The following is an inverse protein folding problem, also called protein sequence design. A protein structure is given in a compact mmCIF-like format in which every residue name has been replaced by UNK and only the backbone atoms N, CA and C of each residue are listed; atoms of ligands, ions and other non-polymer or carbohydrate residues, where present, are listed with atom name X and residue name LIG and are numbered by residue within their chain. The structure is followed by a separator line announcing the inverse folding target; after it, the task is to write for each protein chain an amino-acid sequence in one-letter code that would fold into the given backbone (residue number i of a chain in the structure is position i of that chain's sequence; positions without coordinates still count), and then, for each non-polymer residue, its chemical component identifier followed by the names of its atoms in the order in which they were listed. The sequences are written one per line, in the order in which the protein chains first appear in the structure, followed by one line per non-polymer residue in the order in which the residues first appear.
data_IF_774289474808
#
_entry.id   IF_774289474808
#
_cell.length_a   1.000
_cell.length_b   1.000
_cell.length_c   1.000
_cell.angle_alpha   90.00
_cell.angle_beta   90.00
_cell.angle_gamma   90.00
#
_symmetry.space_group_name_H-M   'P 1'
#
loop_
_entity.id
_entity.type
_entity.pdbx_description
1 polymer ?
#
# COMPACT_ATOMS: atom_id res chain seq x y z
N UNK A 1 17.94 25.48 -1.85
CA UNK A 1 19.17 25.63 -1.20
C UNK A 1 19.96 26.07 -1.91
N UNK A 2 21.02 26.33 -1.70
CA UNK A 2 22.48 27.12 -1.96
C UNK A 2 22.67 25.63 -2.71
N UNK A 3 23.40 25.64 -4.36
CA UNK A 3 23.66 24.94 -4.90
C UNK A 3 25.00 24.97 -4.16
N UNK A 4 25.62 23.13 -4.78
CA UNK A 4 27.38 23.28 -4.59
C UNK A 4 27.83 23.09 -6.21
N UNK A 5 28.86 24.54 -5.55
CA UNK A 5 29.41 25.00 -6.74
C UNK A 5 30.65 23.42 -7.33
N UNK A 6 30.94 23.05 -6.19
CA UNK A 6 31.71 21.73 -6.65
C UNK A 6 31.39 20.81 -7.71
N UNK A 7 29.86 20.97 -8.12
CA UNK A 7 29.14 20.03 -8.74
C UNK A 7 29.08 21.36 -10.18
N UNK A 8 28.24 22.31 -10.06
CA UNK A 8 27.63 22.82 -11.44
C UNK A 8 29.29 23.75 -11.68
N UNK A 9 29.99 24.28 -10.95
CA UNK A 9 30.88 25.14 -11.96
C UNK A 9 31.53 24.04 -12.59
N UNK A 10 32.13 23.08 -12.20
CA UNK A 10 32.86 22.39 -13.17
C UNK A 10 31.99 21.61 -14.28
N UNK A 11 30.33 21.47 -14.50
CA UNK A 11 29.58 21.51 -15.28
C UNK A 11 29.53 22.41 -16.59
N UNK A 12 29.36 23.51 -15.86
CA UNK A 12 29.60 24.58 -16.84
C UNK A 12 30.56 25.00 -17.64
N UNK A 13 31.84 24.73 -17.18
CA UNK A 13 33.47 24.41 -17.91
C UNK A 13 33.32 23.54 -18.96
N UNK A 14 32.76 22.23 -18.27
CA UNK A 14 33.01 20.85 -18.93
C UNK A 14 31.91 20.83 -20.30
N UNK A 15 30.95 21.87 -20.24
CA UNK A 15 29.77 22.31 -21.53
C UNK A 15 30.56 23.39 -22.80
N UNK A 16 31.60 23.77 -22.10
CA UNK A 16 32.20 24.71 -23.38
C UNK A 16 33.08 24.23 -23.70
N UNK A 17 33.15 22.92 -23.52
CA UNK A 17 34.73 22.00 -24.13
C UNK A 17 34.37 21.21 -25.01
N UNK A 18 34.52 21.12 -26.50
CA UNK A 18 34.63 20.29 -27.42
C UNK A 18 35.14 18.76 -27.12
N UNK A 19 35.99 18.73 -26.47
CA UNK A 19 37.45 17.70 -26.53
C UNK A 19 36.88 16.74 -25.03
N UNK A 20 36.55 15.24 -25.74
CA UNK A 20 35.88 14.84 -25.10
C UNK A 20 37.15 14.08 -23.61
N UNK A 21 38.11 13.84 -24.25
CA UNK A 21 39.28 13.50 -23.11
C UNK A 21 39.77 14.99 -22.32
N UNK A 22 39.12 15.66 -22.89
CA UNK A 22 39.54 16.92 -21.55
C UNK A 22 38.40 16.92 -20.65
N UNK A 23 37.15 16.90 -21.36
CA UNK A 23 35.81 16.66 -20.11
C UNK A 23 35.38 15.55 -19.41
N UNK A 24 35.95 14.82 -19.76
CA UNK A 24 35.78 13.10 -19.44
C UNK A 24 36.73 13.22 -17.70
N UNK A 25 37.76 13.73 -17.66
CA UNK A 25 37.58 13.77 -15.87
C UNK A 25 36.73 15.18 -14.92
N UNK A 26 36.35 16.05 -16.13
CA UNK A 26 35.79 17.12 -15.38
C UNK A 26 34.51 16.41 -15.15
N UNK A 27 33.51 15.61 -15.73
CA UNK A 27 32.34 14.60 -15.72
C UNK A 27 32.74 13.90 -14.37
N UNK A 28 33.79 13.30 -14.09
CA UNK A 28 33.99 12.00 -13.12
C UNK A 28 33.82 12.99 -11.58
N UNK A 29 34.56 14.05 -11.60
CA UNK A 29 35.20 14.84 -10.87
C UNK A 29 33.71 15.48 -10.00
N UNK A 30 32.34 15.76 -10.99
CA UNK A 30 31.21 16.22 -11.05
C UNK A 30 30.42 15.26 -10.41
N UNK A 31 30.52 13.77 -10.70
CA UNK A 31 29.79 12.77 -10.34
C UNK A 31 30.19 12.37 -9.08
N UNK A 32 31.40 12.23 -8.68
CA UNK A 32 31.79 11.98 -7.51
C UNK A 32 31.23 13.39 -6.29
N UNK A 33 31.46 14.44 -6.97
CA UNK A 33 31.09 15.44 -5.78
C UNK A 33 29.54 15.26 -5.73
N UNK A 34 28.39 15.02 -6.82
CA UNK A 34 27.16 14.17 -6.46
C UNK A 34 27.12 13.17 -5.48
N UNK A 35 27.99 12.32 -5.47
CA UNK A 35 27.75 11.03 -4.51
C UNK A 35 28.21 11.52 -3.40
N UNK A 36 29.13 12.90 -2.93
CA UNK A 36 29.20 13.12 -1.31
C UNK A 36 28.33 14.30 -1.24
N UNK A 37 27.62 15.08 -2.14
CA UNK A 37 27.19 16.31 -1.55
C UNK A 37 25.38 16.24 -1.30
N UNK A 38 25.03 15.67 -2.32
CA UNK A 38 23.47 14.95 -2.76
C UNK A 38 23.24 14.12 -1.54
N UNK A 39 21.69 14.09 -1.12
CA UNK A 39 21.11 13.32 -0.35
C UNK A 39 20.62 12.43 -1.25
N UNK A 40 21.01 11.10 -1.76
CA UNK A 40 20.68 9.98 -2.38
C UNK A 40 19.79 8.79 -2.06
N UNK A 41 18.84 9.08 -2.34
CA UNK A 41 17.59 7.95 -2.01
C UNK A 41 17.91 6.77 -2.88
N UNK A 42 18.03 5.84 -2.13
CA UNK A 42 18.80 4.48 -2.49
C UNK A 42 17.59 4.10 -3.43
N UNK A 43 17.29 3.97 -4.89
CA UNK A 43 16.20 3.31 -5.56
C UNK A 43 16.32 1.88 -5.44
N UNK A 44 15.71 1.06 -4.51
CA UNK A 44 15.95 -0.44 -4.03
C UNK A 44 14.57 -1.28 -5.28
N UNK A 45 14.80 -1.74 -6.19
CA UNK A 45 14.04 -2.91 -6.98
C UNK A 45 14.09 -4.23 -6.14
N UNK A 46 13.66 -4.21 -4.56
CA UNK A 46 13.70 -5.51 -4.32
C UNK A 46 12.42 -6.50 -5.11
N UNK A 47 13.14 -7.76 -5.21
CA UNK A 47 12.15 -8.82 -6.06
C UNK A 47 11.49 -9.28 -4.58
N UNK A 48 10.12 -9.30 -4.62
CA UNK A 48 9.59 -10.32 -2.97
C UNK A 48 10.16 -11.37 -3.55
N UNK A 49 11.27 -11.93 -2.66
CA UNK A 49 11.77 -13.08 -2.53
C UNK A 49 11.03 -14.08 -1.44
N UNK A 50 9.60 -14.53 -1.60
CA UNK A 50 8.92 -15.70 -1.20
C UNK A 50 9.56 -16.76 -1.13
N UNK A 51 9.96 -17.42 -0.70
CA UNK A 51 10.32 -18.86 -0.30
C UNK A 51 9.25 -19.85 -0.06
N UNK A 52 8.69 -21.13 -0.58
CA UNK A 52 7.86 -21.68 -0.20
C UNK A 52 8.27 -23.60 0.38
N UNK A 53 7.78 -24.54 0.75
CA UNK A 53 8.22 -25.55 1.23
C UNK A 53 7.70 -26.18 -0.43
N UNK A 54 8.73 -27.07 -0.58
CA UNK A 54 8.28 -27.70 -2.42
C UNK A 54 6.91 -28.55 -2.27
N UNK A 55 6.21 -28.85 -1.47
CA UNK A 55 5.17 -29.25 -1.07
C UNK A 55 3.20 -28.02 -1.31
N UNK A 56 3.94 -26.98 -0.66
CA UNK A 56 2.87 -25.79 -1.00
C UNK A 56 2.47 -25.84 -2.40
N UNK A 57 1.17 -25.41 -2.75
CA UNK A 57 0.89 -25.23 -3.83
C UNK A 57 0.40 -23.75 -3.68
N UNK A 58 0.22 -22.99 -5.41
CA UNK A 58 -0.52 -21.59 -4.71
C UNK A 58 0.25 -20.83 -4.49
N UNK A 59 1.54 -20.31 -3.58
CA UNK A 59 2.51 -19.89 -3.10
C UNK A 59 2.80 -18.58 -4.83
N UNK A 60 2.51 -17.50 -4.04
CA UNK A 60 2.85 -16.73 -4.95
C UNK A 60 3.26 -15.21 -4.24
N UNK A 61 4.13 -14.06 -5.09
CA UNK A 61 3.98 -12.95 -4.77
C UNK A 61 2.96 -11.82 -5.06
N UNK A 62 2.18 -10.83 -4.51
CA UNK A 62 1.03 -10.35 -4.65
C UNK A 62 1.81 -8.69 -5.36
N UNK A 63 1.19 -8.21 -6.39
CA UNK A 63 1.96 -6.79 -6.81
C UNK A 63 1.74 -5.57 -5.85
N UNK A 64 0.50 -5.84 -5.10
CA UNK A 64 0.10 -4.99 -3.89
C UNK A 64 -0.25 -5.52 -2.92
N UNK A 65 0.64 -5.58 -1.93
CA UNK A 65 0.14 -5.91 -0.57
C UNK A 65 0.72 -7.30 -0.38
N UNK A 66 0.22 -7.87 0.96
CA UNK A 66 0.51 -9.50 0.82
C UNK A 66 0.26 -10.38 0.15
N UNK A 67 0.09 -11.59 -0.13
CA UNK A 67 -0.05 -12.69 -0.67
C UNK A 67 -1.56 -13.49 -0.27
N UNK A 68 -2.29 -13.86 -1.06
CA UNK A 68 -3.64 -13.98 -0.81
C UNK A 68 -3.25 -15.65 -0.30
N UNK A 69 -3.29 -15.46 1.16
CA UNK A 69 -3.24 -17.15 1.82
C UNK A 69 -4.28 -18.00 1.75
N UNK A 70 -5.53 -17.35 1.36
CA UNK A 70 -6.59 -18.53 0.69
C UNK A 70 -6.21 -19.25 -0.44
N UNK A 71 -5.35 -18.55 -0.92
CA UNK A 71 -5.38 -19.21 -2.93
C UNK A 71 -3.89 -20.58 -2.28
N UNK A 72 -3.22 -20.21 -0.71
CA UNK A 72 -2.48 -21.58 -0.99
C UNK A 72 -2.91 -22.90 -0.47
N UNK A 73 -2.59 -23.55 -1.41
CA UNK A 73 -2.59 -25.02 -0.61
C UNK A 73 -1.47 -25.11 0.34
N UNK A 74 -1.37 -25.92 1.49
CA UNK A 74 -0.28 -26.38 2.40
C UNK A 74 -0.05 -27.91 2.45
N UNK A 75 -0.51 -28.36 1.04
CA UNK A 75 -0.08 -29.69 0.36
C UNK A 75 -0.62 -30.88 1.23
N UNK A 76 -1.98 -30.64 1.70
CA UNK A 76 -2.41 -31.35 2.33
C UNK A 76 -2.28 -31.54 4.07
N UNK A 77 -1.34 -30.76 4.25
CA UNK A 77 -1.71 -30.44 5.44
C UNK A 77 -2.92 -29.54 6.22
N UNK A 78 -3.19 -29.28 7.33
CA UNK A 78 -4.12 -28.52 8.29
C UNK A 78 -3.64 -26.83 8.48
N UNK A 79 -2.74 -26.81 8.82
CA UNK A 79 -1.86 -25.32 9.09
C UNK A 79 -1.04 -25.58 8.11
N UNK A 80 -0.96 -23.92 7.45
CA UNK A 80 -0.18 -23.19 6.80
C UNK A 80 0.90 -21.93 7.77
N UNK A 81 1.97 -22.57 7.67
CA UNK A 81 2.96 -22.01 8.26
C UNK A 81 3.16 -20.42 7.39
N UNK A 82 3.19 -19.17 7.72
CA UNK A 82 3.72 -18.24 7.60
C UNK A 82 4.53 -17.52 7.97
N UNK A 83 6.15 -16.64 7.56
CA UNK A 83 6.73 -15.74 8.31
C UNK A 83 6.56 -14.58 7.90
N UNK A 84 6.48 -13.70 8.87
CA UNK A 84 6.70 -12.14 9.03
C UNK A 84 7.81 -11.61 9.30
N UNK A 85 8.42 -10.48 8.84
CA UNK A 85 9.33 -9.96 8.77
C UNK A 85 9.35 -9.37 10.06
N UNK A 86 8.12 -8.87 10.70
CA UNK A 86 8.15 -8.23 12.29
C UNK A 86 6.57 -8.51 12.59
N UNK A 87 6.21 -8.70 14.07
CA UNK A 87 4.92 -8.49 14.38
C UNK A 87 4.06 -7.28 14.70
N UNK A 88 2.75 -7.57 13.92
CA UNK A 88 1.53 -6.65 13.99
C UNK A 88 1.85 -5.51 14.94
N UNK A 89 1.37 -4.29 14.58
CA UNK A 89 1.52 -3.15 15.64
C UNK A 89 -0.19 -3.43 16.47
N UNK A 90 -0.61 -3.07 15.70
CA UNK A 90 -2.30 -3.42 16.34
C UNK A 90 -3.07 -4.03 14.94
N UNK A 91 -4.41 -4.32 15.35
CA UNK A 91 -5.34 -5.21 14.46
C UNK A 91 -6.64 -4.05 14.08
N UNK A 92 -6.76 -2.94 14.85
CA UNK A 92 -7.52 -1.46 14.55
C UNK A 92 -7.15 -1.37 13.03
N UNK A 93 -7.71 -2.20 11.78
CA UNK A 93 -6.92 -2.42 10.26
C UNK A 93 -7.63 -0.76 9.80
N UNK A 94 -8.28 -0.19 9.79
CA UNK A 94 -8.07 1.57 9.24
C UNK A 94 -7.16 2.38 9.64
N UNK A 95 -6.79 2.25 10.63
CA UNK A 95 -5.47 3.01 11.40
C UNK A 95 -4.37 2.63 11.30
N UNK A 96 -4.27 1.51 10.85
CA UNK A 96 -2.55 1.14 10.55
C UNK A 96 -2.21 1.30 9.42
N UNK A 97 -0.35 1.30 9.01
CA UNK A 97 -0.48 1.67 7.89
C UNK A 97 1.33 0.77 7.28
N UNK A 98 1.39 0.12 7.82
CA UNK A 98 2.49 -0.90 7.51
C UNK A 98 1.94 -2.00 7.21
N UNK A 99 2.37 -3.05 6.46
CA UNK A 99 2.25 -4.29 5.94
C UNK A 99 2.29 -5.20 6.61
N UNK A 100 2.77 -5.20 8.14
CA UNK A 100 2.57 -6.75 8.83
C UNK A 100 1.42 -6.22 9.53
N UNK A 101 0.75 -5.16 10.02
CA UNK A 101 -1.00 -5.15 10.50
C UNK A 101 -1.85 -5.09 9.60
N UNK A 102 -0.75 -5.01 8.33
CA UNK A 102 -2.37 -5.02 7.09
C UNK A 102 -2.20 -6.45 6.46
N UNK A 103 -1.35 -7.22 6.21
CA UNK A 103 -1.36 -8.18 6.25
C UNK A 103 -2.16 -9.67 7.32
N UNK A 104 -2.01 -9.23 8.70
CA UNK A 104 -2.65 -9.53 9.49
C UNK A 104 -4.22 -9.61 9.15
N UNK A 105 -4.69 -7.77 9.22
CA UNK A 105 -6.18 -7.65 8.92
C UNK A 105 -6.90 -7.98 7.86
N UNK A 106 -5.94 -8.36 6.23
CA UNK A 106 -6.61 -8.96 5.20
C UNK A 106 -7.32 -10.73 5.35
N UNK A 107 -7.01 -11.37 6.57
CA UNK A 107 -7.68 -12.50 7.01
C UNK A 107 -8.58 -12.61 8.29
N UNK A 108 -9.10 -11.15 8.38
CA UNK A 108 -10.13 -11.26 9.19
C UNK A 108 -10.97 -10.16 9.10
N UNK A 109 -10.57 -9.26 8.00
CA UNK A 109 -11.58 -8.21 7.25
C UNK A 109 -12.02 -8.47 5.83
N UNK A 110 -12.76 -7.47 5.12
CA UNK A 110 -13.51 -8.00 3.91
C UNK A 110 -13.71 -6.34 3.46
N UNK A 111 -12.81 -5.61 2.42
CA UNK A 111 -13.94 -4.80 2.18
C UNK A 111 -15.08 -4.84 0.91
N UNK A 112 -15.27 -3.54 0.12
CA UNK A 112 -16.47 -4.05 -0.88
C UNK A 112 -15.63 -4.47 -1.54
N UNK A 113 -14.33 -3.99 -1.84
CA UNK A 113 -13.27 -4.59 -3.13
C UNK A 113 -11.46 -4.85 -2.57
N UNK A 114 -11.49 -5.90 -3.65
CA UNK A 114 -9.87 -6.19 -2.71
C UNK A 114 -9.14 -6.15 -4.54
N UNK A 115 -7.71 -5.92 -4.13
CA UNK A 115 -6.92 -6.41 -5.57
C UNK A 115 -6.71 -7.68 -5.49
N UNK A 116 -6.56 -8.57 -6.77
CA UNK A 116 -6.19 -9.48 -6.84
C UNK A 116 -4.34 -9.46 -7.18
N UNK A 117 -3.54 -10.62 -7.40
CA UNK A 117 -1.93 -10.43 -7.49
C UNK A 117 -1.68 -9.78 -8.74
N UNK A 118 -2.72 -9.62 -9.46
CA UNK A 118 -1.92 -8.49 -10.40
C UNK A 118 -2.89 -6.69 -10.62
N UNK A 119 -3.11 -6.92 -9.27
CA UNK A 119 -3.44 -5.68 -9.10
C UNK A 119 -4.70 -4.78 -10.02
N UNK A 120 -5.26 -6.07 -10.19
CA UNK A 120 -6.93 -5.41 -10.68
C UNK A 120 -7.55 -5.67 -9.46
N UNK A 121 -8.85 -4.66 -9.44
CA UNK A 121 -9.68 -4.91 -8.24
C UNK A 121 -10.46 -5.51 -8.27
N UNK A 122 -11.47 -6.45 -7.49
CA UNK A 122 -11.92 -7.51 -7.31
C UNK A 122 -13.18 -7.85 -6.51
N UNK A 123 -14.38 -7.58 -7.00
CA UNK A 123 -15.55 -7.19 -6.23
C UNK A 123 -15.35 -8.43 -4.65
N UNK A 124 -15.92 -8.11 -3.14
CA UNK A 124 -15.61 -9.13 -2.48
C UNK A 124 -16.86 -8.83 -1.86
N UNK A 125 -17.33 -7.54 -0.72
CA UNK A 125 -18.84 -7.96 0.11
C UNK A 125 -19.79 -7.27 -0.72
N UNK A 126 -19.11 -6.39 -2.24
CA UNK A 126 -20.14 -6.01 -2.82
C UNK A 126 -19.93 -7.16 -4.34
N UNK A 127 -21.08 -6.93 -4.72
CA UNK A 127 -20.82 -8.09 -5.84
C UNK A 127 -20.87 -7.25 -7.03
N UNK A 128 -21.24 -5.49 -7.36
CA UNK A 128 -20.67 -4.37 -8.07
C UNK A 128 -20.74 -3.34 -7.55
N UNK A 129 -20.41 -1.98 -8.08
CA UNK A 129 -20.63 -0.47 -7.71
C UNK A 129 -20.26 -0.25 -9.53
N UNK A 130 -21.51 0.64 -9.79
CA UNK A 130 -22.34 1.33 -10.36
C UNK A 130 -22.00 2.52 -10.17
N UNK A 131 -21.41 3.86 -11.07
CA UNK A 131 -20.80 5.06 -11.03
C UNK A 131 -22.42 5.88 -12.00
N UNK A 132 -22.52 6.97 -11.24
CA UNK A 132 -22.92 7.98 -12.28
C UNK A 132 -22.15 8.64 -13.10
N UNK A 133 -22.61 9.20 -14.24
CA UNK A 133 -22.66 9.55 -15.52
C UNK A 133 -20.93 10.84 -15.04
N UNK A 134 -20.55 11.39 -14.54
CA UNK A 134 -19.72 12.34 -13.50
C UNK A 134 -18.92 11.40 -12.74
N UNK A 135 -19.04 9.97 -12.47
CA UNK A 135 -18.30 9.36 -11.16
C UNK A 135 -18.18 10.32 -9.71
N UNK A 136 -19.14 11.06 -9.87
CA UNK A 136 -19.49 11.40 -8.18
C UNK A 136 -19.68 10.47 -7.27
N UNK A 137 -20.88 9.82 -7.62
CA UNK A 137 -21.74 8.98 -6.75
C UNK A 137 -21.47 7.21 -7.48
N UNK A 138 -21.04 6.36 -6.70
CA UNK A 138 -21.13 5.11 -6.56
C UNK A 138 -22.00 4.44 -5.87
N UNK A 139 -23.00 3.73 -6.30
CA UNK A 139 -23.95 2.73 -5.85
C UNK A 139 -23.31 1.18 -6.09
N UNK A 140 -23.30 0.60 -4.73
CA UNK A 140 -22.52 -1.02 -4.45
C UNK A 140 -23.15 -1.55 -3.87
N UNK A 141 -23.33 -2.40 -5.02
CA UNK A 141 -24.53 -3.75 -4.11
C UNK A 141 -24.31 -4.92 -3.24
N UNK A 142 -24.35 -5.10 -2.19
CA UNK A 142 -23.75 -6.17 -1.19
C UNK A 142 -24.13 -7.32 -1.97
N UNK A 143 -23.67 -8.00 -1.29
CA UNK A 143 -23.59 -9.87 -1.05
C UNK A 143 -24.24 -10.27 -0.04
N UNK A 144 -25.65 -10.47 -0.59
CA UNK A 144 -26.63 -11.34 0.43
C UNK A 144 -25.61 -12.45 1.48
N UNK A 145 -26.45 -12.72 2.74
CA UNK A 145 -26.33 -13.28 3.44
C UNK A 145 -25.22 -13.74 3.99
N UNK A 146 -24.11 -12.69 3.93
CA UNK A 146 -22.58 -12.37 4.80
C UNK A 146 -22.93 -12.12 6.00
N UNK A 147 -22.09 -12.53 7.12
CA UNK A 147 -22.12 -12.97 8.44
C UNK A 147 -21.22 -12.80 8.98
N UNK A 148 -21.22 -11.98 10.09
CA UNK A 148 -19.38 -11.48 10.90
C UNK A 148 -19.80 -12.93 11.58
N UNK A 149 -18.25 -12.98 12.13
CA UNK A 149 -18.09 -14.23 13.26
C UNK A 149 -19.04 -14.17 14.43
N UNK A 150 -19.55 -13.08 15.14
CA UNK A 150 -20.81 -13.13 16.06
C UNK A 150 -21.55 -14.05 15.89
N UNK A 151 -21.86 -13.87 14.14
CA UNK A 151 -23.29 -14.43 13.15
C UNK A 151 -24.10 -13.16 13.29
N UNK A 152 -24.13 -12.31 13.28
CA UNK A 152 -24.77 -11.18 13.32
C UNK A 152 -24.52 -10.79 11.03
N UNK A 153 -25.59 -10.16 10.92
CA UNK A 153 -25.81 -9.98 9.20
C UNK A 153 -25.07 -8.72 9.18
N UNK A 154 -24.31 -8.94 8.03
CA UNK A 154 -23.88 -7.57 6.72
C UNK A 154 -24.71 -6.94 6.25
N UNK A 155 -25.20 -5.94 6.70
CA UNK A 155 -26.13 -4.34 5.68
C UNK A 155 -24.99 -3.59 5.56
N UNK A 156 -25.91 -2.79 4.82
CA UNK A 156 -25.47 -0.86 4.27
C UNK A 156 -24.92 -0.17 5.53
N UNK A 157 -25.20 -0.14 6.75
CA UNK A 157 -24.97 0.34 8.04
C UNK A 157 -24.09 0.47 8.37
N UNK A 158 -23.20 -1.43 8.50
CA UNK A 158 -22.00 -1.65 8.56
C UNK A 158 -20.85 -0.92 7.57
N UNK A 159 -20.98 -0.75 6.73
CA UNK A 159 -20.39 -0.03 5.67
C UNK A 159 -20.48 1.67 5.58
N UNK A 160 -21.44 1.73 6.25
CA UNK A 160 -21.58 3.26 6.38
C UNK A 160 -20.91 3.75 7.72
N UNK A 161 -20.96 2.48 8.42
CA UNK A 161 -20.02 2.77 9.90
C UNK A 161 -19.04 2.86 9.87
N UNK A 162 -17.98 2.04 8.70
CA UNK A 162 -16.47 1.52 8.77
C UNK A 162 -16.31 3.17 7.98
N UNK A 163 -16.81 3.83 6.70
CA UNK A 163 -16.45 4.81 6.58
C UNK A 163 -16.44 6.13 7.29
N UNK A 164 -17.47 6.03 8.08
CA UNK A 164 -17.81 7.45 9.55
C UNK A 164 -16.39 6.84 10.59
N UNK A 165 -15.99 5.44 10.48
CA UNK A 165 -14.98 5.32 11.65
C UNK A 165 -13.95 5.97 11.13
N UNK A 166 -13.47 6.33 9.58
CA UNK A 166 -12.15 6.68 8.47
C UNK A 166 -12.20 7.79 8.98
N UNK A 167 -13.31 8.64 8.38
CA UNK A 167 -13.61 9.89 7.68
C UNK A 167 -13.64 10.90 8.92
N UNK A 168 -14.77 10.63 9.85
CA UNK A 168 -15.32 11.61 10.60
C UNK A 168 -14.58 11.49 12.26
N UNK A 169 -13.84 12.68 11.53
CA UNK A 169 -12.94 12.27 12.91
C UNK A 169 -13.85 12.59 14.96
N UNK A 170 -15.39 12.94 15.03
CA UNK A 170 -16.00 13.35 15.76
C UNK A 170 -16.74 11.36 16.26
N UNK A 171 -16.39 11.10 15.12
CA UNK A 171 -16.94 9.34 15.24
C UNK A 171 -16.50 9.24 16.72
N UNK A 172 -17.36 7.95 17.42
CA UNK A 172 -16.58 7.51 18.61
C UNK A 172 -16.38 5.96 18.52
N UNK A 173 -16.02 6.02 17.35
CA UNK A 173 -15.00 4.36 16.35
C UNK A 173 -13.59 5.28 15.13
N UNK A 174 -13.72 6.47 15.41
CA UNK A 174 -12.22 6.87 15.14
C UNK A 174 -11.08 7.14 16.42
N UNK A 175 -10.74 5.75 16.96
CA UNK A 175 -9.95 5.81 17.91
C UNK A 175 -9.12 4.44 17.51
N UNK A 176 -8.76 4.15 16.30
CA UNK A 176 -7.16 3.46 16.32
C UNK A 176 -5.91 3.42 17.16
N UNK A 177 -5.17 2.70 16.59
CA UNK A 177 -3.67 2.83 17.57
C UNK A 177 -2.78 4.07 17.33
N UNK A 178 -3.36 4.97 16.56
CA UNK A 178 -2.26 6.13 16.62
C UNK A 178 -3.29 7.00 16.37
N UNK A 179 -4.72 7.17 16.26
CA UNK A 179 -5.56 7.84 15.66
C UNK A 179 -5.41 8.96 15.12
N UNK A 180 -4.42 8.80 14.22
CA UNK A 180 -4.09 9.19 13.05
C UNK A 180 -4.57 9.18 11.26
N UNK A 181 -5.80 7.97 11.35
CA UNK A 181 -5.90 7.74 10.00
C UNK A 181 -5.47 7.83 8.65
N UNK A 182 -4.31 7.99 8.79
CA UNK A 182 -3.50 8.21 7.62
C UNK A 182 -3.88 7.76 6.47
N UNK A 183 -4.46 6.68 5.79
CA UNK A 183 -4.62 6.33 4.74
C UNK A 183 -5.94 7.21 4.35
N UNK A 184 -7.13 6.82 5.01
CA UNK A 184 -8.50 7.63 4.74
C UNK A 184 -8.35 9.15 4.39
N UNK A 185 -7.36 10.35 5.47
CA UNK A 185 -6.83 11.03 5.26
C UNK A 185 -6.27 11.15 3.98
N UNK A 186 -4.96 10.16 3.54
CA UNK A 186 -4.45 10.84 2.60
C UNK A 186 -5.08 10.37 1.25
N UNK A 187 -5.91 9.42 0.97
CA UNK A 187 -7.33 9.30 0.39
C UNK A 187 -8.19 10.02 -0.26
N UNK A 188 -9.02 10.86 1.05
CA UNK A 188 -10.44 10.91 0.90
C UNK A 188 -10.44 12.09 1.29
N UNK A 189 -9.12 12.91 1.89
CA UNK A 189 -8.77 14.13 3.16
C UNK A 189 -9.67 15.31 2.52
N UNK A 190 -10.54 15.31 1.01
CA UNK A 190 -11.43 16.63 0.25
C UNK A 190 -12.83 16.06 1.30
N UNK A 191 -12.71 15.22 1.14
CA UNK A 191 -14.13 14.43 1.85
C UNK A 191 -13.78 13.93 3.70
N UNK A 192 -13.04 14.56 4.04
CA UNK A 192 -13.03 14.51 5.47
C UNK A 192 -14.38 15.15 6.27
N UNK A 193 -14.67 14.46 7.50
CA UNK A 193 -16.07 15.19 8.16
C UNK A 193 -16.75 16.02 7.30
N UNK A 194 -17.04 15.80 5.91
CA UNK A 194 -17.98 16.13 5.58
C UNK A 194 -19.60 15.43 5.66
N UNK A 195 -20.72 16.19 6.35
CA UNK A 195 -22.09 16.13 6.92
C UNK A 195 -22.80 15.31 5.13
#
# INVERSE_FOLDING_TARGET
GDPYPEIYEILEVASTIADEATTAPMYEQANNAIKELVPMVPIAHGAPADAARADVEGAHTAVLGPPSLWKVNPGGRDTLIYLKAAEPISLYCMDETDGESLDACKMVTEGLYKYDEFGVAQPTLATSCEANEDSTIWTCYLREGVKFHDGSTLDANDVVRSWDAGMNAASPYHIGNTGAFEYPAYLFDALMNLE
#
